data_IF_765651464472
#
_entry.id   IF_765651464472
#
_cell.length_a   1.000
_cell.length_b   1.000
_cell.length_c   1.000
_cell.angle_alpha   90.00
_cell.angle_beta   90.00
_cell.angle_gamma   90.00
#
_symmetry.space_group_name_H-M   'P 1'
#
loop_
_entity.id
_entity.type
_entity.pdbx_description
1 polymer ?
#
# COMPACT_ATOMS: atom_id res chain seq x y z
N UNK A 1 -25.08 57.64 -13.03
CA UNK A 1 -25.31 58.61 -12.88
C UNK A 1 -24.03 57.76 -11.96
N UNK A 2 -22.51 58.13 -11.97
CA UNK A 2 -21.19 57.59 -11.37
C UNK A 2 -20.84 58.88 -9.99
N UNK A 3 -20.73 58.73 -9.28
CA UNK A 3 -19.50 59.40 -8.28
C UNK A 3 -18.99 57.97 -7.83
N UNK A 4 -17.46 57.75 -7.51
CA UNK A 4 -16.23 58.24 -7.42
C UNK A 4 -15.20 58.07 -5.96
N UNK A 5 -14.33 57.45 -6.12
CA UNK A 5 -13.09 57.52 -5.02
C UNK A 5 -13.19 56.96 -3.79
N UNK A 6 -12.03 56.87 -2.96
CA UNK A 6 -10.55 56.64 -3.29
C UNK A 6 -9.79 55.56 -2.61
N UNK A 7 -8.87 55.50 -3.36
CA UNK A 7 -7.54 54.47 -2.92
C UNK A 7 -7.27 54.88 -1.45
N UNK A 8 -6.26 53.57 -1.17
CA UNK A 8 -5.21 53.72 -0.19
C UNK A 8 -4.49 52.30 -0.18
N UNK A 9 -3.59 52.91 -0.81
CA UNK A 9 -2.28 51.62 -1.08
C UNK A 9 -1.43 51.93 -0.14
N UNK A 10 -1.27 50.68 0.81
CA UNK A 10 -0.20 51.13 1.63
C UNK A 10 0.80 49.89 1.61
N UNK A 11 2.21 50.06 0.39
CA UNK A 11 3.26 48.76 0.14
C UNK A 11 4.28 49.60 1.49
N UNK A 12 4.67 48.87 2.11
CA UNK A 12 5.60 48.76 2.84
C UNK A 12 6.98 47.06 2.76
N UNK A 13 7.58 47.66 2.32
CA UNK A 13 8.92 46.55 1.87
C UNK A 13 10.02 46.85 3.00
N UNK A 14 10.10 45.77 3.71
CA UNK A 14 11.48 45.29 4.72
C UNK A 14 12.03 44.66 4.25
N UNK A 15 13.34 45.09 3.14
CA UNK A 15 14.40 44.03 3.22
C UNK A 15 15.18 44.15 4.17
N UNK A 16 15.35 42.61 4.32
CA UNK A 16 16.28 42.57 5.61
C UNK A 16 17.09 40.98 5.31
N UNK A 17 18.33 41.02 4.74
CA UNK A 17 19.60 40.36 4.36
C UNK A 17 19.91 39.83 5.64
N UNK A 18 19.32 38.11 6.16
CA UNK A 18 20.13 37.71 7.13
C UNK A 18 20.78 36.33 6.30
N UNK A 19 22.07 36.95 6.63
CA UNK A 19 22.88 35.64 5.94
C UNK A 19 23.05 34.19 7.12
N UNK A 20 22.49 33.09 6.62
CA UNK A 20 23.18 31.55 7.33
C UNK A 20 24.05 30.98 6.65
N UNK A 21 24.55 30.01 6.25
CA UNK A 21 24.95 29.33 5.90
C UNK A 21 24.14 27.90 5.27
N UNK A 22 24.46 27.47 3.83
CA UNK A 22 24.31 26.55 3.33
C UNK A 22 24.96 24.98 4.36
N UNK A 23 24.02 24.16 4.94
CA UNK A 23 25.09 23.23 5.18
C UNK A 23 23.93 22.51 4.31
N UNK A 24 24.48 21.51 3.22
CA UNK A 24 23.65 20.34 2.57
C UNK A 24 24.05 19.26 3.73
N UNK A 25 22.41 19.12 4.32
CA UNK A 25 22.53 17.78 5.32
C UNK A 25 21.81 17.03 3.79
N UNK A 26 23.05 16.13 2.97
CA UNK A 26 22.70 15.20 2.30
C UNK A 26 22.93 14.12 3.98
N UNK A 27 21.82 13.95 4.07
CA UNK A 27 21.11 13.09 4.86
C UNK A 27 20.84 11.89 3.96
N UNK A 28 21.48 11.26 3.17
CA UNK A 28 21.24 10.50 2.15
C UNK A 28 20.63 9.20 3.54
N UNK A 29 19.07 8.82 3.22
CA UNK A 29 18.71 8.22 3.35
C UNK A 29 18.56 7.03 2.81
N UNK A 30 19.65 6.09 2.58
CA UNK A 30 20.23 4.85 2.45
C UNK A 30 19.22 4.12 2.91
N UNK A 31 18.05 4.07 2.16
CA UNK A 31 17.31 2.44 1.62
C UNK A 31 17.96 1.29 1.73
N UNK A 32 19.19 0.79 2.34
CA UNK A 32 19.62 -0.15 2.69
C UNK A 32 18.76 -1.47 2.91
N UNK A 33 19.01 -2.68 2.39
CA UNK A 33 18.03 -3.99 2.78
C UNK A 33 18.06 -4.05 4.10
N UNK A 34 16.69 -4.11 5.12
CA UNK A 34 16.51 -4.09 6.34
C UNK A 34 17.96 -5.04 6.75
N UNK A 35 18.10 -4.71 7.92
CA UNK A 35 19.46 -5.05 8.62
C UNK A 35 18.53 -5.97 9.04
N UNK A 36 18.75 -7.38 8.89
CA UNK A 36 18.63 -8.82 9.93
C UNK A 36 19.51 -8.31 11.38
N UNK A 37 17.99 -8.65 12.38
CA UNK A 37 18.55 -8.55 13.82
C UNK A 37 19.48 -9.01 14.01
N UNK A 38 20.52 -8.65 14.57
CA UNK A 38 21.81 -8.87 14.90
C UNK A 38 21.62 -9.40 16.45
N UNK A 39 20.91 -9.08 16.84
CA UNK A 39 20.27 -9.44 18.47
C UNK A 39 19.99 -10.80 18.26
N UNK A 40 20.83 -12.14 19.22
CA UNK A 40 19.93 -13.08 19.05
C UNK A 40 18.43 -13.29 19.68
N UNK A 41 18.23 -12.96 20.63
CA UNK A 41 16.92 -13.18 21.52
C UNK A 41 15.70 -12.41 20.41
N UNK A 42 16.17 -11.38 19.85
CA UNK A 42 14.80 -10.50 18.80
C UNK A 42 14.68 -11.31 17.43
N UNK A 43 16.20 -12.09 17.14
CA UNK A 43 15.64 -13.06 15.66
C UNK A 43 14.95 -14.55 16.38
N UNK A 44 15.13 -14.84 17.75
CA UNK A 44 14.37 -16.09 18.27
C UNK A 44 12.97 -15.64 18.17
N UNK A 45 12.56 -14.42 19.05
CA UNK A 45 11.51 -13.94 19.22
C UNK A 45 10.78 -14.14 17.68
N UNK A 46 11.68 -13.67 16.63
CA UNK A 46 10.85 -13.11 15.38
C UNK A 46 10.76 -14.73 15.02
N UNK A 47 11.51 -15.43 14.51
CA UNK A 47 10.97 -17.02 14.26
C UNK A 47 10.24 -17.79 14.91
N UNK A 48 9.87 -17.48 16.32
CA UNK A 48 8.60 -17.82 17.25
C UNK A 48 7.48 -17.30 16.53
N UNK A 49 7.36 -15.93 16.20
CA UNK A 49 6.25 -15.89 15.65
C UNK A 49 5.42 -16.22 14.32
N UNK A 50 6.45 -16.58 13.44
CA UNK A 50 5.99 -17.00 11.65
C UNK A 50 5.67 -18.39 12.14
N UNK A 51 6.10 -19.19 13.44
CA UNK A 51 5.92 -20.15 13.38
C UNK A 51 4.53 -20.42 14.21
N UNK A 52 4.25 -19.87 14.85
CA UNK A 52 2.54 -19.46 15.36
C UNK A 52 1.56 -18.97 14.45
N UNK A 53 1.98 -17.69 13.54
CA UNK A 53 1.10 -17.68 12.74
C UNK A 53 1.25 -18.85 11.48
N UNK A 54 2.44 -20.01 11.53
CA UNK A 54 1.71 -21.00 10.56
C UNK A 54 0.70 -21.41 10.17
N UNK A 55 -0.21 -21.47 11.35
CA UNK A 55 -1.60 -22.47 11.56
C UNK A 55 -2.67 -21.50 10.74
N UNK A 56 -2.12 -20.21 10.89
CA UNK A 56 -2.83 -19.02 9.96
C UNK A 56 -4.27 -18.62 10.84
N UNK A 57 -4.11 -18.73 12.34
CA UNK A 57 -4.95 -17.90 13.08
C UNK A 57 -4.72 -16.47 12.79
N UNK A 58 -6.03 -15.70 13.05
CA UNK A 58 -6.01 -14.18 12.67
C UNK A 58 -5.44 -13.67 13.53
N UNK A 59 -5.14 -13.78 15.18
CA UNK A 59 -4.59 -13.06 16.36
C UNK A 59 -3.17 -13.30 16.56
N UNK A 60 -2.63 -14.05 15.65
CA UNK A 60 -1.08 -14.80 15.45
C UNK A 60 -0.60 -14.31 14.40
N UNK A 61 -1.22 -14.13 13.69
CA UNK A 61 -1.00 -13.13 11.65
C UNK A 61 -1.11 -11.38 12.13
N UNK A 62 -2.31 -11.26 12.86
CA UNK A 62 -2.47 -9.72 13.40
C UNK A 62 -0.90 -9.43 14.17
N UNK A 63 -0.95 -10.16 14.82
CA UNK A 63 0.76 -10.14 15.99
C UNK A 63 2.11 -10.28 15.25
N UNK A 64 2.18 -11.17 13.84
CA UNK A 64 3.39 -11.41 13.10
C UNK A 64 3.26 -9.60 12.77
N UNK A 65 1.99 -9.29 11.90
CA UNK A 65 2.21 -8.05 11.07
C UNK A 65 2.34 -6.80 11.68
N UNK A 66 2.34 -7.07 13.02
CA UNK A 66 2.86 -5.91 14.19
C UNK A 66 3.96 -5.72 14.17
N UNK A 67 4.88 -6.95 14.28
CA UNK A 67 6.30 -7.30 14.96
C UNK A 67 7.23 -6.49 13.20
N UNK A 68 6.32 -7.27 11.95
CA UNK A 68 7.59 -7.63 11.04
C UNK A 68 6.99 -6.05 10.17
N UNK A 69 5.96 -5.68 9.94
CA UNK A 69 5.20 -4.62 9.16
C UNK A 69 5.27 -4.88 7.46
N UNK A 70 4.84 -4.03 6.67
CA UNK A 70 4.60 -4.82 5.57
C UNK A 70 5.99 -5.01 4.99
N UNK A 71 6.49 -4.33 5.22
CA UNK A 71 8.85 -4.82 4.28
C UNK A 71 8.80 -5.65 4.87
N UNK A 72 8.89 -6.26 6.39
CA UNK A 72 9.41 -7.54 6.82
C UNK A 72 8.37 -8.95 6.40
N UNK A 73 7.75 -8.69 6.36
CA UNK A 73 6.95 -9.84 5.81
C UNK A 73 7.15 -9.81 4.18
N UNK A 74 7.41 -8.91 3.34
CA UNK A 74 7.72 -9.01 2.36
C UNK A 74 9.31 -9.71 2.34
N UNK A 75 9.91 -9.22 3.56
CA UNK A 75 11.22 -9.87 3.17
C UNK A 75 11.68 -11.38 3.98
N UNK A 76 10.94 -11.37 4.65
CA UNK A 76 10.45 -12.73 5.20
C UNK A 76 9.97 -14.00 4.18
N UNK A 77 9.55 -13.45 3.06
CA UNK A 77 8.37 -14.09 2.07
C UNK A 77 9.12 -14.94 1.04
N UNK A 78 10.59 -13.81 0.89
CA UNK A 78 11.51 -13.80 -0.08
C UNK A 78 12.69 -15.02 0.54
N UNK A 79 12.98 -14.56 1.59
CA UNK A 79 13.63 -15.33 2.18
C UNK A 79 13.57 -16.82 2.47
N UNK A 80 12.32 -17.06 2.98
CA UNK A 80 11.86 -18.48 3.27
C UNK A 80 10.36 -18.52 2.07
N UNK A 81 10.13 -19.72 1.67
CA UNK A 81 9.23 -20.35 0.69
C UNK A 81 7.96 -20.98 1.42
N UNK A 82 8.61 -21.51 3.11
CA UNK A 82 7.69 -21.85 4.18
C UNK A 82 6.51 -20.23 4.52
N UNK A 83 7.15 -19.52 4.65
CA UNK A 83 6.90 -18.03 5.32
C UNK A 83 5.96 -17.61 3.52
N UNK A 84 6.10 -17.54 3.08
CA UNK A 84 5.30 -16.62 1.37
C UNK A 84 3.97 -16.91 1.69
N UNK A 85 3.04 -18.06 2.15
CA UNK A 85 1.93 -18.06 2.09
C UNK A 85 1.08 -17.28 3.54
N UNK A 86 1.94 -17.64 4.84
CA UNK A 86 2.10 -16.73 6.15
C UNK A 86 2.08 -15.15 5.76
N UNK A 87 3.41 -14.65 4.66
CA UNK A 87 3.19 -13.33 4.53
C UNK A 87 2.22 -12.71 3.98
N UNK A 88 1.91 -13.01 3.09
CA UNK A 88 0.49 -13.37 2.25
C UNK A 88 -0.82 -12.79 2.66
N UNK A 89 -0.96 -13.33 4.00
CA UNK A 89 -1.92 -13.85 4.93
C UNK A 89 -1.99 -12.33 6.08
N UNK A 90 -0.95 -12.55 6.40
CA UNK A 90 -0.41 -11.30 7.99
C UNK A 90 -0.21 -10.37 7.21
N UNK A 91 0.47 -9.78 5.94
CA UNK A 91 -0.01 -8.61 5.13
C UNK A 91 -1.36 -7.97 5.45
N UNK A 92 -2.30 -8.73 5.19
CA UNK A 92 -3.70 -8.18 5.61
C UNK A 92 -3.66 -7.12 6.54
N UNK A 93 -3.47 -7.60 7.77
CA UNK A 93 -2.88 -6.88 9.02
C UNK A 93 -1.73 -5.97 8.86
N UNK A 94 -0.42 -5.85 8.01
CA UNK A 94 0.36 -4.66 8.37
C UNK A 94 -0.66 -3.54 8.51
N UNK A 95 -0.07 -2.69 9.02
CA UNK A 95 -0.68 -0.80 9.14
C UNK A 95 -0.38 -0.54 7.36
N UNK A 96 -0.58 0.43 7.29
CA UNK A 96 -0.55 0.95 5.95
C UNK A 96 -0.72 0.58 4.64
N UNK A 97 -0.13 1.13 3.38
CA UNK A 97 -0.76 0.21 2.31
C UNK A 97 0.49 -0.23 1.80
N UNK A 98 1.85 0.07 2.82
CA UNK A 98 3.17 -0.58 2.15
C UNK A 98 2.92 -1.88 1.34
N UNK A 99 2.49 -2.60 1.72
CA UNK A 99 2.25 -4.06 1.07
C UNK A 99 1.43 -4.11 -0.27
N UNK A 100 0.50 -3.17 -0.49
CA UNK A 100 -0.49 -3.44 -1.85
C UNK A 100 0.36 -3.77 -3.23
N UNK A 101 1.30 -2.95 -3.19
CA UNK A 101 2.46 -3.50 -4.33
C UNK A 101 2.59 -4.31 -4.15
N UNK A 102 3.30 -5.22 -3.41
CA UNK A 102 4.20 -6.82 -3.41
C UNK A 102 2.23 -7.93 -3.66
N UNK A 103 1.69 -7.41 -2.49
CA UNK A 103 0.30 -8.43 -2.65
C UNK A 103 0.03 -7.88 -4.46
N UNK A 104 -0.21 -6.78 -5.37
CA UNK A 104 -0.67 -6.59 -6.47
C UNK A 104 0.42 -7.79 -7.42
N UNK A 105 1.46 -7.38 -7.12
CA UNK A 105 2.53 -8.81 -7.56
C UNK A 105 2.27 -10.08 -7.49
N UNK A 106 2.27 -10.05 -6.35
CA UNK A 106 1.39 -11.83 -6.14
C UNK A 106 0.15 -12.32 -6.52
N UNK A 107 -0.54 -11.30 -6.67
CA UNK A 107 -1.39 -11.45 -7.09
C UNK A 107 -1.37 -11.89 -9.06
N UNK A 108 -1.08 -11.20 -9.52
CA UNK A 108 -0.15 -11.00 -11.07
C UNK A 108 0.43 -12.16 -11.19
N UNK A 109 1.77 -12.94 -10.16
CA UNK A 109 2.62 -13.85 -10.90
C UNK A 109 2.56 -14.79 -9.84
N UNK A 110 1.94 -15.04 -8.78
CA UNK A 110 1.79 -16.01 -7.63
C UNK A 110 1.16 -17.61 -8.30
N UNK A 111 1.37 -18.50 -7.82
CA UNK A 111 0.55 -19.43 -7.91
C UNK A 111 -0.91 -19.47 -7.38
N UNK A 112 -1.91 -20.02 -8.34
CA UNK A 112 -3.37 -19.54 -7.93
C UNK A 112 -3.43 -19.84 -6.34
N UNK A 113 -3.11 -20.42 -5.68
CA UNK A 113 -3.59 -20.42 -4.18
C UNK A 113 -2.91 -18.83 -3.37
N UNK A 114 -1.95 -18.78 -4.20
CA UNK A 114 -1.29 -17.53 -3.32
C UNK A 114 -1.62 -15.82 -4.04
N UNK A 115 -2.58 -15.93 -5.46
CA UNK A 115 -3.29 -15.42 -5.94
C UNK A 115 -4.61 -14.96 -5.62
N UNK A 116 -5.39 -16.16 -4.94
CA UNK A 116 -6.38 -16.15 -3.82
C UNK A 116 -6.33 -15.48 -3.02
N UNK A 117 -5.14 -15.71 -1.90
CA UNK A 117 -4.95 -15.27 -0.56
C UNK A 117 -4.66 -13.91 -0.87
N UNK A 118 -3.69 -13.29 -1.89
CA UNK A 118 -3.28 -11.58 -1.79
C UNK A 118 -4.43 -11.44 -2.47
N UNK A 119 -5.76 -11.40 -3.33
CA UNK A 119 -6.89 -11.03 -3.67
C UNK A 119 -7.57 -10.87 -2.17
N UNK A 120 -7.72 -11.74 -1.36
CA UNK A 120 -8.62 -12.03 -0.37
C UNK A 120 -7.72 -10.58 1.13
N UNK A 121 -6.30 -10.89 0.54
CA UNK A 121 -5.32 -9.70 1.64
C UNK A 121 -5.57 -8.25 1.16
N UNK A 122 -5.72 -7.92 0.18
CA UNK A 122 -6.34 -6.90 -0.72
C UNK A 122 -7.55 -6.05 -0.18
N UNK A 123 -8.51 -6.97 -0.43
CA UNK A 123 -9.69 -6.68 0.26
C UNK A 123 -9.71 -6.42 1.11
N UNK A 124 -9.09 -7.06 2.18
CA UNK A 124 -8.97 -6.78 3.78
C UNK A 124 -8.28 -4.97 3.91
N UNK A 125 -6.92 -5.07 3.30
CA UNK A 125 -6.28 -3.91 3.57
C UNK A 125 -7.50 -3.15 2.90
N UNK A 126 -8.12 -2.82 1.75
CA UNK A 126 -9.01 -1.93 1.39
C UNK A 126 -10.05 -1.89 2.06
N UNK A 127 -10.97 -2.57 2.94
CA UNK A 127 -11.79 -2.32 3.76
C UNK A 127 -11.33 -1.52 5.00
N UNK A 128 -10.37 -1.50 5.33
CA UNK A 128 -10.16 -0.75 6.97
C UNK A 128 -9.87 0.83 6.48
N UNK A 129 -10.74 0.98 7.46
CA UNK A 129 -10.43 2.71 7.67
C UNK A 129 -9.11 3.43 7.55
N UNK A 130 -9.19 4.11 6.60
CA UNK A 130 -8.33 5.14 6.24
C UNK A 130 -7.53 6.14 7.21
N UNK A 131 -6.28 6.02 7.92
CA UNK A 131 -5.76 6.97 8.58
C UNK A 131 -5.04 7.84 8.55
N UNK A 132 -4.90 8.90 8.84
CA UNK A 132 -3.23 9.72 8.23
C UNK A 132 -2.19 9.19 8.82
N UNK A 133 -1.84 8.70 7.18
CA UNK A 133 -0.10 7.92 7.03
C UNK A 133 0.67 8.42 6.53
N UNK A 134 1.66 7.88 6.41
CA UNK A 134 3.05 9.19 5.88
C UNK A 134 2.89 9.25 4.63
N UNK A 135 3.22 10.32 3.93
CA UNK A 135 3.66 10.69 2.28
C UNK A 135 4.13 9.26 1.55
N UNK A 136 5.10 8.99 1.64
CA UNK A 136 5.65 7.52 1.43
C UNK A 136 4.62 6.16 0.92
N UNK A 137 3.66 6.00 1.97
CA UNK A 137 2.65 5.09 1.88
C UNK A 137 1.66 5.46 0.79
N UNK A 138 1.37 7.20 0.61
CA UNK A 138 0.64 7.18 -0.69
C UNK A 138 1.21 6.98 -2.01
N UNK A 139 2.61 7.21 -2.35
CA UNK A 139 3.22 6.56 -3.16
C UNK A 139 3.05 5.30 -3.33
N UNK A 140 3.72 4.32 -2.85
CA UNK A 140 3.15 3.00 -2.10
C UNK A 140 1.91 2.54 -3.11
N UNK A 141 1.01 3.49 -2.60
CA UNK A 141 -0.41 2.92 -2.76
C UNK A 141 -1.04 3.21 -4.04
N UNK A 142 -0.56 4.04 -4.80
CA UNK A 142 -0.52 4.88 -5.87
C UNK A 142 0.29 3.42 -7.01
N UNK A 143 1.28 2.89 -7.05
CA UNK A 143 1.87 2.05 -7.44
C UNK A 143 1.30 0.72 -7.48
N UNK A 144 1.22 0.20 -6.05
CA UNK A 144 0.14 -0.72 -6.10
C UNK A 144 -1.19 -0.66 -7.07
N UNK A 145 -1.90 0.27 -6.87
CA UNK A 145 -3.27 0.71 -7.92
C UNK A 145 -3.08 0.49 -9.18
N UNK A 146 -2.28 0.88 -9.67
CA UNK A 146 -1.46 1.22 -11.09
C UNK A 146 -1.40 -0.31 -11.62
N UNK A 147 -0.46 -1.01 -10.52
CA UNK A 147 -0.28 -2.38 -10.70
C UNK A 147 -1.58 -3.37 -11.18
N UNK A 148 -2.57 -3.31 -9.84
CA UNK A 148 -4.03 -3.67 -9.99
C UNK A 148 -4.49 -2.60 -11.19
N UNK A 149 -4.33 -1.71 -11.70
CA UNK A 149 -5.36 -1.51 -12.66
C UNK A 149 -4.80 -2.43 -14.09
N UNK A 150 -3.18 -2.42 -14.28
CA UNK A 150 -2.90 -3.01 -15.57
C UNK A 150 -3.46 -4.67 -15.83
N UNK A 151 -3.07 -4.91 -14.00
CA UNK A 151 -3.90 -6.48 -14.04
C UNK A 151 -5.38 -6.62 -14.60
N UNK A 152 -6.03 -6.03 -14.42
CA UNK A 152 -7.83 -5.83 -14.20
C UNK A 152 -7.82 -5.80 -16.07
N UNK A 153 -7.02 -4.73 -16.53
CA UNK A 153 -7.13 -4.47 -18.08
C UNK A 153 -6.49 -5.88 -18.81
N UNK A 154 -5.62 -6.70 -18.42
CA UNK A 154 -4.98 -7.88 -19.38
C UNK A 154 -5.57 -8.73 -19.62
N UNK A 155 -6.18 -9.29 -21.04
CA UNK A 155 -7.02 -10.05 -21.18
C UNK A 155 -6.20 -11.26 -21.60
N UNK A 156 -5.16 -11.11 -21.41
CA UNK A 156 -3.84 -12.50 -21.21
C UNK A 156 -4.29 -13.04 -20.05
N UNK A 157 -4.50 -12.51 -18.97
CA UNK A 157 -4.95 -12.89 -17.50
C UNK A 157 -5.46 -13.61 -17.05
N UNK A 158 -5.61 -15.08 -16.48
CA UNK A 158 -7.24 -15.76 -15.55
C UNK A 158 -8.10 -14.84 -15.08
N UNK A 159 -9.15 -15.02 -15.43
CA UNK A 159 -10.21 -14.13 -14.98
C UNK A 159 -9.94 -14.14 -13.82
N UNK A 160 -9.92 -14.71 -13.13
CA UNK A 160 -10.28 -14.64 -11.70
C UNK A 160 -8.83 -13.85 -11.09
N UNK A 161 -8.05 -13.64 -11.63
CA UNK A 161 -6.97 -12.50 -11.52
C UNK A 161 -7.44 -11.11 -11.57
N UNK A 162 -7.68 -10.93 -12.45
CA UNK A 162 -8.26 -9.75 -13.13
C UNK A 162 -9.65 -9.18 -12.22
N UNK A 163 -10.34 -10.12 -11.98
CA UNK A 163 -11.92 -9.68 -11.46
C UNK A 163 -11.37 -9.68 -9.91
N UNK A 164 -10.36 -10.41 -9.50
CA UNK A 164 -10.02 -10.18 -7.85
C UNK A 164 -8.87 -8.72 -7.76
N UNK A 165 -8.29 -8.31 -8.62
CA UNK A 165 -7.52 -6.73 -8.85
C UNK A 165 -8.84 -6.00 -9.15
N UNK A 166 -9.44 -6.10 -9.99
CA UNK A 166 -11.36 -4.91 -10.16
C UNK A 166 -11.39 -4.86 -8.64
N UNK A 167 -11.80 -5.36 -8.36
CA UNK A 167 -12.82 -5.81 -6.89
C UNK A 167 -12.08 -5.07 -5.53
N UNK A 168 -10.59 -5.23 -5.73
CA UNK A 168 -9.76 -4.38 -4.92
C UNK A 168 -9.55 -3.09 -5.41
N UNK A 169 -9.67 -2.28 -6.29
CA UNK A 169 -9.44 -1.20 -7.28
C UNK A 169 -10.34 -0.76 -6.46
N UNK A 170 -12.08 -1.05 -7.01
CA UNK A 170 -13.20 -0.32 -6.53
C UNK A 170 -13.44 0.01 -5.41
N UNK A 171 -13.26 -0.98 -4.21
CA UNK A 171 -13.14 -0.43 -2.44
C UNK A 171 -11.87 0.37 -2.06
N UNK A 172 -10.51 0.14 -2.88
CA UNK A 172 -9.39 1.02 -2.80
C UNK A 172 -9.71 2.72 -2.83
N UNK A 173 -10.48 2.63 -4.03
CA UNK A 173 -10.70 3.77 -4.99
C UNK A 173 -11.88 4.41 -3.97
N UNK A 174 -12.51 3.96 -3.07
CA UNK A 174 -13.70 4.50 -2.59
C UNK A 174 -13.61 5.53 -1.65
N UNK A 175 -14.34 7.39 -1.97
CA UNK A 175 -13.53 7.62 -1.03
C UNK A 175 -14.36 8.09 0.23
N UNK A 176 -15.46 7.52 0.47
CA UNK A 176 -15.54 7.22 2.17
C UNK A 176 -14.98 6.75 2.84
N UNK A 177 -13.84 6.70 2.50
CA UNK A 177 -13.22 5.68 3.56
C UNK A 177 -11.86 6.57 3.56
N UNK A 178 -11.66 7.70 3.39
CA UNK A 178 -10.27 8.34 3.68
C UNK A 178 -10.48 10.44 3.51
N UNK A 179 -9.44 10.37 4.22
CA UNK A 179 -9.31 11.97 4.28
C UNK A 179 -9.08 12.55 2.78
N UNK A 180 -9.50 14.12 2.44
CA UNK A 180 -9.33 14.76 1.19
C UNK A 180 -8.47 14.41 0.43
N UNK A 181 -8.21 14.05 -0.42
CA UNK A 181 -6.78 13.94 -0.98
C UNK A 181 -6.53 12.65 -1.63
N UNK A 182 -6.71 11.63 -1.07
CA UNK A 182 -6.36 10.03 -1.05
C UNK A 182 -6.79 9.52 -2.71
N UNK A 183 -6.75 9.67 -3.28
CA UNK A 183 -7.52 9.39 -4.75
C UNK A 183 -5.91 8.91 -5.62
N UNK A 184 -5.62 7.99 -4.45
CA UNK A 184 -4.32 7.30 -5.26
C UNK A 184 -5.28 5.95 -5.99
N UNK A 185 -5.65 5.54 -6.06
CA UNK A 185 -6.62 4.53 -7.51
C UNK A 185 -7.42 5.23 -8.24
N UNK A 186 -7.62 4.63 -9.40
CA UNK A 186 -8.57 4.89 -10.63
C UNK A 186 -8.78 3.86 -11.06
N UNK A 187 -10.44 3.71 -11.22
CA UNK A 187 -11.04 2.37 -11.58
C UNK A 187 -11.22 2.44 -13.06
N UNK A 188 -10.69 1.86 -13.73
CA UNK A 188 -10.95 1.67 -15.13
C UNK A 188 -12.26 1.82 -15.62
N UNK A 189 -12.39 3.01 -16.49
CA UNK A 189 -13.92 3.38 -16.92
C UNK A 189 -14.15 1.57 -18.21
N UNK A 190 -13.69 1.08 -18.56
CA UNK A 190 -13.54 0.65 -19.81
C UNK A 190 -13.41 -1.03 -19.73
N UNK A 191 -13.02 -1.51 -17.91
CA UNK A 191 -12.61 -2.94 -17.67
C UNK A 191 -14.55 -3.33 -17.02
N UNK A 192 -14.92 -2.95 -16.25
CA UNK A 192 -16.44 -3.06 -15.29
C UNK A 192 -17.44 -3.71 -16.06
N UNK A 193 -17.66 -3.20 -17.60
CA UNK A 193 -19.14 -3.84 -18.31
C UNK A 193 -18.82 -5.73 -18.89
N UNK A 194 -17.60 -5.30 -19.42
CA UNK A 194 -16.99 -7.07 -19.49
C UNK A 194 -17.07 -8.29 -18.75
N UNK A 195 -16.22 -7.86 -17.59
CA UNK A 195 -15.83 -8.49 -16.14
C UNK A 195 -17.09 -8.73 -15.48
N UNK A 196 -18.67 -7.63 -15.60
CA UNK A 196 -19.88 -8.22 -14.83
C UNK A 196 -20.46 -8.86 -15.78
N UNK A 197 -20.37 -8.70 -17.04
CA UNK A 197 -21.87 -9.20 -17.47
C UNK A 197 -21.77 -10.84 -18.11
N UNK A 198 -20.42 -10.98 -18.06
CA UNK A 198 -19.94 -12.94 -17.91
C UNK A 198 -20.29 -13.57 -16.94
N UNK A 199 -20.50 -13.22 -15.68
CA UNK A 199 -20.12 -13.77 -14.81
C UNK A 199 -21.20 -14.35 -14.17
N UNK A 200 -23.05 -14.03 -14.56
CA UNK A 200 -24.39 -14.45 -14.58
C UNK A 200 -24.18 -15.56 -15.22
N UNK A 201 -24.03 -16.61 -15.76
CA UNK A 201 -24.22 -17.88 -16.65
C UNK A 201 -23.58 -19.12 -15.72
#
# INVERSE_FOLDING_TARGET
>A
MRPIAAALVCALALAACNKRSTSPVAAGASSGPAATPKDPVVRARMSEAWTRAADGDVEELAALAVVEGSAGLEEGAEADAAHRKVAIRAMAYARGHGGVRWLAGVLDKGSDEEASLAADALVTIASRPRVAEDAEDGDLLRQGCDALGALAKDGGRPRDRRVGALRALRMLADPGLGPPGARACVVPADVGGDLDVRGAR
#
